data_IF_537499758850
#
_entry.id   IF_537499758850
#
_cell.length_a   1.000
_cell.length_b   1.000
_cell.length_c   1.000
_cell.angle_alpha   90.00
_cell.angle_beta   90.00
_cell.angle_gamma   90.00
#
_symmetry.space_group_name_H-M   'P 1'
#
loop_
_entity.id
_entity.type
_entity.pdbx_description
1 polymer ?
#
# COMPACT_ATOMS: atom_id res chain seq x y z
N UNK A 1 35.25 5.26 -8.32
CA UNK A 1 34.89 5.39 -9.64
C UNK A 1 33.87 6.75 -9.95
N UNK A 2 33.96 7.65 -10.75
CA UNK A 2 33.55 8.79 -11.35
C UNK A 2 32.16 8.59 -12.03
N UNK A 3 30.89 8.86 -12.11
CA UNK A 3 29.91 8.66 -12.64
C UNK A 3 30.07 8.04 -14.06
N UNK A 4 30.96 8.91 -15.03
CA UNK A 4 30.87 8.05 -16.48
C UNK A 4 31.44 6.67 -16.31
N UNK A 5 32.77 6.43 -15.05
CA UNK A 5 32.64 5.29 -15.19
C UNK A 5 32.21 3.88 -14.48
N UNK A 6 31.19 4.79 -13.86
CA UNK A 6 30.33 3.74 -13.36
C UNK A 6 29.44 3.08 -15.01
N UNK A 7 28.73 4.17 -15.12
CA UNK A 7 28.08 4.14 -16.49
C UNK A 7 28.43 2.98 -17.83
N UNK A 8 29.89 3.48 -18.26
CA UNK A 8 30.20 2.39 -18.89
C UNK A 8 30.38 1.02 -18.65
N UNK A 9 31.14 0.83 -16.73
CA UNK A 9 31.02 -0.58 -16.56
C UNK A 9 29.88 -0.85 -16.53
N UNK A 10 28.48 -0.32 -16.29
CA UNK A 10 27.14 -0.99 -15.75
C UNK A 10 26.70 -1.37 -17.33
N UNK A 11 26.81 -1.03 -18.45
CA UNK A 11 26.67 -0.89 -19.95
C UNK A 11 27.39 -1.89 -20.39
N UNK A 12 28.61 -2.44 -19.86
CA UNK A 12 29.34 -3.96 -20.26
C UNK A 12 29.20 -4.85 -19.70
N UNK A 13 28.13 -4.82 -18.75
CA UNK A 13 27.93 -5.78 -17.33
C UNK A 13 28.46 -6.16 -16.92
N UNK A 14 29.95 -5.35 -16.09
CA UNK A 14 30.82 -5.43 -15.59
C UNK A 14 30.90 -4.85 -14.37
N UNK A 15 29.51 -4.34 -13.93
CA UNK A 15 29.29 -3.62 -12.63
C UNK A 15 27.68 -4.13 -12.51
N UNK A 16 27.18 -4.46 -11.42
CA UNK A 16 26.28 -4.84 -11.16
C UNK A 16 25.17 -3.48 -10.05
N UNK A 17 24.25 -2.80 -10.13
CA UNK A 17 24.07 -2.04 -8.99
C UNK A 17 22.95 -2.96 -8.08
N UNK A 18 22.75 -2.95 -6.70
CA UNK A 18 21.42 -3.71 -6.38
C UNK A 18 20.93 -3.56 -5.52
N UNK A 19 19.54 -2.67 -5.38
CA UNK A 19 19.22 -1.68 -4.71
C UNK A 19 18.52 -2.40 -3.46
N UNK A 20 18.44 -2.37 -2.63
CA UNK A 20 18.37 -2.82 -1.37
C UNK A 20 17.18 -1.87 -0.76
N UNK A 21 15.72 -2.35 -0.94
CA UNK A 21 14.64 -2.03 -0.27
C UNK A 21 14.25 -2.32 1.24
N UNK A 22 14.02 -1.46 2.17
CA UNK A 22 14.03 -1.68 3.33
C UNK A 22 13.11 -0.64 4.16
N UNK A 23 12.08 -1.16 5.18
CA UNK A 23 11.00 -0.29 5.41
C UNK A 23 11.22 -0.44 7.15
N UNK A 24 11.46 1.27 7.72
CA UNK A 24 10.91 1.22 9.26
C UNK A 24 9.76 1.07 9.32
N UNK A 25 9.15 -0.12 10.49
CA UNK A 25 8.00 0.16 10.79
C UNK A 25 7.78 0.58 11.73
N UNK A 26 6.31 1.28 12.23
CA UNK A 26 6.48 1.80 13.44
C UNK A 26 4.52 1.78 13.88
N UNK A 27 4.14 1.79 14.64
CA UNK A 27 2.77 1.72 15.39
C UNK A 27 2.94 3.41 14.60
N UNK A 28 1.31 2.95 14.39
CA UNK A 28 0.70 4.07 14.30
C UNK A 28 -0.84 4.69 14.52
N UNK A 29 -1.33 5.45 14.43
CA UNK A 29 -2.88 5.70 15.28
C UNK A 29 -3.69 4.41 14.92
N UNK A 30 -3.64 4.08 14.13
CA UNK A 30 -4.49 3.10 13.77
C UNK A 30 -3.75 1.60 14.43
N UNK A 31 -2.47 1.47 14.74
CA UNK A 31 -2.39 -0.10 14.99
C UNK A 31 -3.32 -0.74 16.22
N UNK A 32 -3.62 -1.92 16.16
CA UNK A 32 -4.47 -2.17 17.07
C UNK A 32 -3.67 -3.97 17.00
N UNK A 33 -4.08 -4.56 18.26
CA UNK A 33 -3.81 -6.41 17.92
C UNK A 33 -4.84 -7.04 18.34
N UNK A 34 -6.26 -5.83 18.45
CA UNK A 34 -7.25 -7.03 17.99
C UNK A 34 -8.10 -6.49 16.67
N UNK A 35 -8.50 -8.00 16.10
CA UNK A 35 -9.38 -8.07 15.14
C UNK A 35 -10.60 -7.46 14.85
N UNK A 36 -10.89 -6.21 14.46
CA UNK A 36 -12.02 -5.60 14.10
C UNK A 36 -12.63 -5.94 13.14
N UNK A 37 -13.39 -6.19 12.82
CA UNK A 37 -14.42 -6.53 11.54
C UNK A 37 -14.49 -5.43 10.81
N UNK A 38 -13.87 -4.57 9.61
CA UNK A 38 -14.03 -3.38 8.68
C UNK A 38 -15.16 -3.71 8.55
N UNK A 39 -15.93 -2.86 7.85
CA UNK A 39 -17.38 -2.26 7.40
C UNK A 39 -16.76 -2.65 5.93
N UNK A 40 -17.90 -3.57 5.44
CA UNK A 40 -17.72 -3.96 3.86
C UNK A 40 -18.11 -2.81 3.04
N UNK A 41 -19.31 -2.22 3.08
CA UNK A 41 -20.15 -1.29 2.33
C UNK A 41 -20.71 0.43 2.97
N UNK A 42 -20.71 1.08 1.87
CA UNK A 42 -21.13 2.50 2.38
C UNK A 42 -22.52 2.15 2.63
N UNK A 43 -23.33 2.61 3.83
CA UNK A 43 -24.79 2.66 4.18
C UNK A 43 -25.55 4.18 4.07
N UNK A 44 -26.34 4.19 3.78
CA UNK A 44 -27.17 5.45 4.04
C UNK A 44 -27.24 5.77 5.40
N UNK A 45 -27.40 5.50 5.94
CA UNK A 45 -27.22 5.59 7.64
C UNK A 45 -25.79 5.68 7.93
N UNK A 46 -24.93 5.77 7.74
CA UNK A 46 -23.54 6.42 8.06
C UNK A 46 -23.26 7.20 7.30
N UNK A 47 -23.67 7.65 5.93
CA UNK A 47 -23.71 8.94 5.18
C UNK A 47 -24.69 10.47 6.34
N UNK A 48 -25.63 9.73 6.93
CA UNK A 48 -26.62 10.39 7.43
C UNK A 48 -26.23 10.94 8.57
N UNK A 49 -25.48 9.92 9.49
CA UNK A 49 -24.69 10.06 10.75
C UNK A 49 -23.54 10.34 10.57
N UNK A 50 -22.72 10.29 9.65
CA UNK A 50 -21.20 10.71 9.14
C UNK A 50 -19.94 9.88 9.86
N UNK A 51 -20.78 8.89 10.56
CA UNK A 51 -19.99 7.36 11.07
C UNK A 51 -19.01 6.83 10.10
N UNK A 52 -19.11 6.91 8.95
CA UNK A 52 -18.45 6.55 7.85
C UNK A 52 -16.97 7.22 7.79
N UNK A 53 -16.71 8.42 7.96
CA UNK A 53 -15.58 9.01 8.54
C UNK A 53 -14.24 8.32 9.61
N UNK A 54 -14.69 7.64 10.48
CA UNK A 54 -13.87 7.40 11.27
C UNK A 54 -14.19 5.62 11.28
N UNK A 55 -14.96 4.91 10.70
CA UNK A 55 -14.80 3.07 10.62
C UNK A 55 -14.19 2.82 9.80
N UNK A 56 -13.33 1.65 10.57
CA UNK A 56 -12.37 1.29 8.99
C UNK A 56 -13.07 0.28 7.88
N UNK A 57 -12.82 0.94 6.17
CA UNK A 57 -13.37 -0.17 5.18
C UNK A 57 -12.87 -1.21 5.24
N UNK A 58 -12.93 -2.00 5.00
CA UNK A 58 -12.05 -3.77 3.72
C UNK A 58 -11.90 -3.02 2.70
N UNK A 59 -10.35 -2.96 2.27
CA UNK A 59 -9.84 -2.48 1.32
C UNK A 59 -10.67 -3.40 0.01
N UNK A 60 -11.00 -2.56 -0.66
CA UNK A 60 -11.28 -2.84 -2.43
C UNK A 60 -10.42 -3.98 -3.17
N UNK A 61 -10.81 -4.39 -3.37
CA UNK A 61 -9.85 -5.80 -4.37
C UNK A 61 -9.81 -5.22 -6.25
N UNK A 62 -9.06 -4.23 -6.04
CA UNK A 62 -9.63 -4.06 -7.65
C UNK A 62 -8.88 -4.63 -8.90
N UNK A 63 -8.10 -6.22 -8.15
CA UNK A 63 -8.19 -7.56 -9.38
C UNK A 63 -9.16 -8.19 -9.50
N UNK A 64 -10.53 -7.84 -8.72
CA UNK A 64 -11.47 -8.68 -9.10
C UNK A 64 -12.35 -8.12 -10.17
N UNK A 65 -13.09 -9.33 -11.38
CA UNK A 65 -13.49 -9.36 -12.29
C UNK A 65 -14.98 -8.66 -12.36
N UNK A 66 -15.47 -8.16 -11.15
CA UNK A 66 -16.91 -7.57 -10.95
C UNK A 66 -18.05 -8.82 -10.75
N UNK A 67 -18.66 -8.05 -11.33
CA UNK A 67 -20.31 -8.69 -11.52
C UNK A 67 -20.90 -8.81 -12.37
N UNK A 68 -21.20 -9.47 -13.40
CA UNK A 68 -21.92 -9.04 -14.65
C UNK A 68 -23.27 -7.80 -14.22
N UNK A 69 -23.95 -7.52 -15.23
CA UNK A 69 -24.82 -6.71 -15.05
C UNK A 69 -26.23 -6.75 -15.25
#
# INVERSE_FOLDING_TARGET
LPERERSELKRRKLLLEVTLKSFWIRKGSAFSTAVARPETELTPEMIATGSWRQLPFKPYNFSSLGLPP
#
